data_IF_410862966674
#
_entry.id   IF_410862966674
#
_cell.length_a   1.000
_cell.length_b   1.000
_cell.length_c   1.000
_cell.angle_alpha   90.00
_cell.angle_beta   90.00
_cell.angle_gamma   90.00
#
_symmetry.space_group_name_H-M   'P 1'
#
loop_
_entity.id
_entity.type
_entity.pdbx_description
1 polymer ?
#
# COMPACT_ATOMS: atom_id res chain seq x y z
N UNK A 1 -3.28 -15.14 -6.50
CA UNK A 1 -3.22 -16.35 -7.44
C UNK A 1 -4.36 -17.49 -7.23
N UNK A 2 -5.30 -16.75 -6.19
CA UNK A 2 -6.58 -17.51 -6.22
C UNK A 2 -7.63 -16.76 -7.03
N UNK A 3 -7.53 -15.66 -7.91
CA UNK A 3 -8.32 -15.20 -9.31
C UNK A 3 -7.39 -15.95 -10.36
N UNK A 4 -7.06 -16.63 -10.98
CA UNK A 4 -6.72 -17.44 -11.84
C UNK A 4 -7.23 -19.15 -11.45
N UNK A 5 -8.38 -19.17 -12.46
CA UNK A 5 -9.33 -20.31 -12.86
C UNK A 5 -8.66 -21.36 -11.98
N UNK A 6 -9.49 -22.84 -11.81
CA UNK A 6 -8.75 -24.13 -11.40
C UNK A 6 -8.05 -24.40 -12.73
N UNK A 7 -7.01 -24.67 -13.02
CA UNK A 7 -6.48 -25.91 -13.84
C UNK A 7 -5.99 -24.60 -14.94
N UNK A 8 -5.89 -23.14 -14.53
CA UNK A 8 -6.04 -22.33 -15.39
C UNK A 8 -4.60 -21.59 -15.09
N UNK A 9 -3.39 -21.64 -16.48
CA UNK A 9 -2.51 -20.49 -16.33
C UNK A 9 -2.03 -19.26 -16.22
N UNK A 10 -3.33 -18.66 -16.51
CA UNK A 10 -3.27 -16.93 -16.34
C UNK A 10 -5.06 -16.66 -16.46
N UNK A 11 -4.88 -15.24 -16.14
CA UNK A 11 -6.60 -14.66 -15.89
C UNK A 11 -5.98 -13.44 -16.40
N UNK A 12 -6.96 -12.46 -16.90
CA UNK A 12 -6.69 -11.44 -17.48
C UNK A 12 -8.02 -10.32 -16.55
N UNK A 13 -7.97 -9.10 -16.40
CA UNK A 13 -8.63 -7.89 -15.86
C UNK A 13 -8.84 -6.80 -16.79
N UNK A 14 -9.89 -6.87 -17.42
CA UNK A 14 -9.50 -5.64 -18.56
C UNK A 14 -10.76 -4.72 -17.65
N UNK A 15 -10.27 -3.21 -18.07
CA UNK A 15 -11.23 -2.47 -17.62
C UNK A 15 -11.26 -1.27 -18.43
N UNK A 16 -12.39 -0.53 -18.89
CA UNK A 16 -12.52 1.02 -19.46
C UNK A 16 -13.05 1.91 -18.39
N UNK A 17 -12.11 2.81 -17.78
CA UNK A 17 -11.97 3.54 -17.26
C UNK A 17 -12.83 5.16 -17.72
N UNK A 18 -13.33 5.85 -17.23
CA UNK A 18 -13.70 7.17 -17.35
C UNK A 18 -12.93 8.10 -16.05
N UNK A 19 -12.12 8.75 -16.12
CA UNK A 19 -11.45 9.77 -15.13
C UNK A 19 -10.79 10.88 -15.54
N UNK A 20 -11.42 12.25 -15.01
CA UNK A 20 -11.13 13.48 -14.89
C UNK A 20 -11.38 13.45 -16.50
N UNK A 21 -12.40 13.22 -17.45
CA UNK A 21 -13.12 13.29 -18.14
C UNK A 21 -12.09 12.60 -19.49
N UNK A 22 -10.90 11.80 -19.00
CA UNK A 22 -10.38 10.91 -19.94
C UNK A 22 -10.50 9.41 -20.25
N UNK A 23 -10.68 9.19 -20.98
CA UNK A 23 -10.51 7.43 -21.37
C UNK A 23 -9.24 6.92 -21.03
N UNK A 24 -9.50 5.70 -20.35
CA UNK A 24 -8.00 4.64 -19.97
C UNK A 24 -9.19 3.63 -20.11
N UNK A 25 -7.79 2.52 -20.85
CA UNK A 25 -8.00 1.22 -21.13
C UNK A 25 -6.83 0.36 -20.24
N UNK A 26 -7.43 -0.24 -19.39
CA UNK A 26 -6.24 -1.10 -18.14
C UNK A 26 -6.25 -2.38 -18.79
N UNK A 27 -5.07 -3.26 -18.67
CA UNK A 27 -5.04 -4.81 -18.79
C UNK A 27 -4.39 -5.15 -17.39
N UNK A 28 -4.68 -5.81 -17.49
CA UNK A 28 -3.86 -6.68 -15.94
C UNK A 28 -4.12 -8.44 -16.29
N UNK A 29 -2.67 -8.95 -15.95
CA UNK A 29 -2.44 -10.06 -16.65
C UNK A 29 -1.73 -10.82 -15.53
N UNK A 30 -2.24 -11.74 -14.71
CA UNK A 30 -2.11 -12.69 -13.83
C UNK A 30 -1.75 -13.83 -14.39
N UNK A 31 -0.48 -14.69 -13.71
CA UNK A 31 -0.06 -15.87 -13.85
C UNK A 31 0.87 -16.96 -13.21
N UNK A 32 0.36 -17.72 -13.12
CA UNK A 32 0.72 -18.77 -12.18
C UNK A 32 2.68 -18.96 -12.54
N UNK A 33 3.55 -18.69 -11.28
CA UNK A 33 4.64 -18.79 -10.94
C UNK A 33 5.21 -17.59 -11.75
N UNK A 34 4.87 -16.54 -11.83
CA UNK A 34 5.42 -15.55 -12.78
C UNK A 34 4.92 -14.02 -12.33
N UNK A 35 5.79 -12.93 -12.77
CA UNK A 35 5.26 -11.69 -12.26
C UNK A 35 3.54 -11.09 -12.98
N UNK A 36 3.00 -10.75 -12.51
CA UNK A 36 1.87 -9.77 -13.19
C UNK A 36 2.26 -8.93 -14.22
N UNK A 37 1.93 -8.83 -14.90
CA UNK A 37 1.77 -7.75 -16.30
C UNK A 37 0.59 -6.89 -16.26
N UNK A 38 0.79 -5.36 -16.14
CA UNK A 38 0.07 -4.49 -16.47
C UNK A 38 0.32 -3.39 -17.58
N UNK A 39 -0.74 -3.32 -18.04
CA UNK A 39 -1.00 -1.50 -19.20
C UNK A 39 -2.27 -0.75 -19.15
N UNK A 40 -1.49 0.78 -19.08
CA UNK A 40 -2.61 1.75 -19.14
C UNK A 40 -2.63 2.35 -20.52
N UNK A 41 -3.64 2.32 -21.31
CA UNK A 41 -3.46 2.59 -22.41
C UNK A 41 -2.64 1.98 -23.71
N UNK A 42 -2.26 0.87 -23.28
CA UNK A 42 -1.30 -0.29 -24.02
C UNK A 42 0.47 -0.17 -23.27
N UNK A 43 0.64 1.08 -22.83
CA UNK A 43 2.08 1.47 -22.19
C UNK A 43 2.29 0.48 -20.60
N UNK A 44 3.13 -0.27 -20.97
CA UNK A 44 3.43 -1.21 -19.50
C UNK A 44 3.44 -0.22 -18.25
N UNK A 45 2.61 -0.84 -17.78
CA UNK A 45 3.18 -0.23 -15.73
C UNK A 45 3.72 -1.08 -15.07
N UNK A 46 5.18 -0.46 -14.28
CA UNK A 46 6.19 -1.08 -13.49
C UNK A 46 5.65 -1.55 -12.38
N UNK A 47 4.66 -0.87 -12.24
CA UNK A 47 3.68 -0.66 -10.56
C UNK A 47 2.49 -0.42 -10.59
N UNK A 48 1.79 -0.91 -8.79
CA UNK A 48 0.38 -0.36 -9.07
C UNK A 48 0.00 1.11 -8.57
N UNK A 49 1.48 2.15 -8.82
CA UNK A 49 0.90 3.71 -9.01
C UNK A 49 0.57 4.37 -10.39
N UNK A 50 0.45 3.38 -11.72
CA UNK A 50 -0.03 4.15 -12.79
C UNK A 50 -1.06 3.42 -12.65
N UNK A 51 -1.74 2.82 -12.04
CA UNK A 51 -3.38 2.53 -12.25
C UNK A 51 -3.70 3.40 -10.90
N UNK A 52 -3.12 4.03 -9.98
CA UNK A 52 -3.47 4.53 -8.64
C UNK A 52 -3.87 6.22 -9.44
N UNK A 53 -3.39 7.16 -10.22
CA UNK A 53 -3.44 7.77 -10.87
C UNK A 53 -4.84 7.82 -12.11
N UNK A 54 -5.36 7.10 -12.41
CA UNK A 54 -6.34 6.19 -13.18
C UNK A 54 -7.55 6.22 -12.36
N UNK A 55 -7.48 5.06 -11.49
CA UNK A 55 -8.43 4.89 -10.51
C UNK A 55 -8.07 4.56 -8.90
N UNK A 56 -9.29 4.89 -8.24
CA UNK A 56 -9.13 5.44 -6.93
C UNK A 56 -10.67 3.78 -6.39
N UNK A 57 -10.15 2.94 -5.97
CA UNK A 57 -10.81 1.51 -5.22
C UNK A 57 -10.98 1.81 -3.62
N UNK A 58 -12.56 1.69 -3.35
CA UNK A 58 -12.74 1.22 -1.85
C UNK A 58 -13.17 0.26 -2.32
N UNK A 59 -12.79 -0.75 -1.34
CA UNK A 59 -12.95 -2.71 -1.03
C UNK A 59 -13.27 -2.38 0.62
N UNK A 60 -14.78 -3.28 0.88
CA UNK A 60 -15.14 -3.47 1.87
C UNK A 60 -15.37 -4.70 2.32
N UNK A 61 -14.72 -5.53 3.01
CA UNK A 61 -15.17 -7.27 3.06
C UNK A 61 -15.64 -7.31 5.13
N UNK A 62 -16.10 -8.38 5.08
CA UNK A 62 -16.39 -8.54 6.16
C UNK A 62 -15.24 -8.92 7.49
N UNK A 63 -14.29 -8.99 6.84
CA UNK A 63 -12.52 -9.17 7.08
C UNK A 63 -12.46 -7.42 7.87
N UNK A 64 -12.58 -6.49 7.42
CA UNK A 64 -12.37 -5.35 7.73
C UNK A 64 -13.28 -4.92 8.99
N UNK A 65 -14.40 -5.35 9.55
CA UNK A 65 -14.87 -5.36 10.76
C UNK A 65 -14.29 -5.35 12.04
N UNK A 66 -13.08 -6.47 11.49
CA UNK A 66 -11.97 -6.87 12.66
C UNK A 66 -11.26 -5.67 13.13
N UNK A 67 -11.11 -4.51 12.01
CA UNK A 67 -9.63 -3.42 12.12
C UNK A 67 -9.73 -3.00 13.24
N UNK A 68 -10.17 -2.59 13.71
CA UNK A 68 -10.27 -2.49 15.27
C UNK A 68 -9.95 -3.05 16.47
N UNK A 69 -10.43 -4.52 16.50
CA UNK A 69 -9.45 -5.36 17.14
C UNK A 69 -8.60 -6.03 16.76
N UNK A 70 -8.46 -5.94 15.65
CA UNK A 70 -6.97 -6.45 15.38
C UNK A 70 -5.53 -5.56 15.50
N UNK A 71 -4.44 -6.52 15.64
CA UNK A 71 -3.55 -5.74 16.05
C UNK A 71 -2.77 -3.72 15.20
N UNK A 72 -2.15 -3.58 16.02
CA UNK A 72 -1.36 -2.21 15.15
C UNK A 72 -0.70 -2.53 14.02
N UNK A 73 -0.90 -3.74 13.52
CA UNK A 73 -0.39 -3.86 12.47
C UNK A 73 -1.71 -3.80 10.88
N UNK A 74 -2.80 -4.06 11.21
CA UNK A 74 -3.73 -3.94 10.20
C UNK A 74 -4.08 -3.17 10.01
N UNK A 75 -4.29 -1.81 11.19
CA UNK A 75 -4.62 -0.40 11.28
C UNK A 75 -3.77 0.53 10.46
N UNK A 76 -2.21 -0.07 10.67
CA UNK A 76 -0.91 0.56 9.58
C UNK A 76 -1.10 0.16 8.14
N UNK A 77 -1.69 -1.07 7.67
CA UNK A 77 -2.27 -1.88 6.43
C UNK A 77 -3.21 -1.08 5.69
N UNK A 78 -4.08 -0.95 6.27
CA UNK A 78 -5.23 0.12 6.13
C UNK A 78 -5.06 1.46 5.17
N UNK A 79 -4.31 2.16 6.28
CA UNK A 79 -3.43 3.27 6.27
C UNK A 79 -2.70 3.43 4.76
N UNK A 80 -2.08 2.61 4.97
CA UNK A 80 -0.96 2.30 3.71
C UNK A 80 -1.70 2.02 2.29
N UNK A 81 -2.46 1.27 2.51
CA UNK A 81 -3.45 0.76 1.03
C UNK A 81 -3.95 2.39 0.44
N UNK A 82 -4.86 3.15 1.39
CA UNK A 82 -5.71 4.29 1.47
C UNK A 82 -4.51 5.20 0.84
N UNK A 83 -3.56 5.69 1.73
CA UNK A 83 -2.47 6.62 1.43
C UNK A 83 -1.82 6.21 0.16
N UNK A 84 -1.18 5.05 -0.16
CA UNK A 84 -0.79 4.84 -1.34
C UNK A 84 -1.43 5.20 -3.00
N UNK A 85 -2.87 4.75 -2.24
CA UNK A 85 -3.60 5.73 -3.69
C UNK A 85 -3.77 6.73 -4.14
N UNK A 86 -3.68 7.93 -2.93
CA UNK A 86 -3.87 8.75 -2.81
C UNK A 86 -3.05 9.50 -2.76
N UNK A 87 -1.84 9.18 -2.48
CA UNK A 87 -0.56 10.12 -1.92
C UNK A 87 0.71 9.55 -2.74
N UNK A 88 1.07 9.83 -4.24
CA UNK A 88 2.47 8.83 -4.71
C UNK A 88 3.43 9.02 -3.40
N UNK A 89 4.13 10.45 -3.29
CA UNK A 89 4.84 10.44 -2.46
C UNK A 89 5.33 9.73 -1.30
N UNK A 90 3.50 9.81 -0.65
CA UNK A 90 3.51 8.14 0.58
C UNK A 90 3.84 6.78 0.62
N UNK A 91 3.54 6.78 -0.96
CA UNK A 91 3.97 4.98 -1.44
C UNK A 91 5.29 4.93 -1.89
N UNK A 92 6.29 6.27 -2.56
CA UNK A 92 8.17 6.04 -2.52
C UNK A 92 8.08 6.07 -0.91
N UNK A 93 8.28 6.86 -0.23
CA UNK A 93 8.39 6.80 1.09
C UNK A 93 8.31 5.58 2.14
N UNK A 94 6.90 5.15 1.58
CA UNK A 94 6.74 3.69 1.81
C UNK A 94 8.01 2.20 1.79
N UNK A 95 7.84 2.53 0.08
CA UNK A 95 8.88 1.80 -0.78
C UNK A 95 10.51 1.43 -0.28
N UNK A 96 10.81 3.07 0.22
CA UNK A 96 12.11 2.87 0.58
C UNK A 96 12.06 2.98 2.14
N UNK A 97 11.58 3.23 2.50
CA UNK A 97 11.52 2.84 4.45
C UNK A 97 11.51 0.92 4.13
N UNK A 98 10.80 0.43 3.77
CA UNK A 98 11.18 -1.30 3.66
C UNK A 98 12.16 -1.68 3.22
N UNK A 99 12.39 -0.96 2.32
CA UNK A 99 13.96 -1.40 1.55
C UNK A 99 14.92 -1.36 2.30
N UNK A 100 14.45 -0.29 2.92
CA UNK A 100 16.19 0.16 3.93
C UNK A 100 15.75 -0.44 5.27
N UNK A 101 14.43 -1.27 6.31
CA UNK A 101 14.56 -2.21 7.06
C UNK A 101 14.96 -3.07 6.86
N UNK A 102 14.67 -3.91 5.24
CA UNK A 102 15.14 -4.73 4.93
C UNK A 102 16.34 -5.44 4.66
N UNK A 103 17.17 -4.14 4.45
CA UNK A 103 18.75 -3.97 4.74
C UNK A 103 19.24 -3.72 5.91
N UNK A 104 18.88 -3.32 7.02
CA UNK A 104 19.08 -2.84 8.01
C UNK A 104 19.37 -4.53 8.79
N UNK A 105 18.05 -4.99 8.39
CA UNK A 105 17.55 -6.31 9.65
C UNK A 105 18.61 -7.46 9.05
N UNK A 106 19.03 -7.06 7.31
CA UNK A 106 19.88 -8.19 6.93
C UNK A 106 21.62 -8.33 7.73
N UNK A 107 21.77 -6.63 7.92
CA UNK A 107 23.48 -6.33 7.81
C UNK A 107 22.89 -6.73 9.85
N UNK A 108 22.36 -6.53 10.49
CA UNK A 108 22.29 -6.91 11.84
C UNK A 108 22.42 -8.50 12.03
N UNK A 109 21.74 -9.58 10.93
CA UNK A 109 21.30 -10.87 11.54
C UNK A 109 23.15 -11.11 10.59
N UNK A 110 23.64 -10.84 9.67
CA UNK A 110 25.01 -10.94 8.86
C UNK A 110 25.91 -10.38 9.94
N UNK A 111 25.99 -9.63 10.97
CA UNK A 111 27.28 -9.17 11.79
C UNK A 111 27.65 -9.84 12.75
N UNK A 112 27.02 -10.59 12.97
CA UNK A 112 27.40 -12.07 13.98
C UNK A 112 28.94 -12.71 13.29
N UNK A 113 28.58 -12.65 11.86
CA UNK A 113 29.55 -13.73 11.40
C UNK A 113 30.66 -12.32 10.56
N UNK A 114 30.01 -11.31 10.37
CA UNK A 114 30.79 -9.95 9.71
C UNK A 114 30.62 -8.67 10.74
N UNK A 115 31.27 -8.22 12.04
CA UNK A 115 31.16 -6.93 12.27
C UNK A 115 31.60 -5.90 12.09
N UNK A 116 32.43 -5.57 10.64
CA UNK A 116 32.24 -4.84 10.02
C UNK A 116 31.22 -4.38 9.17
N UNK A 117 30.24 -5.21 9.41
CA UNK A 117 28.48 -4.42 8.54
C UNK A 117 28.04 -3.47 9.76
N UNK A 118 28.30 -3.67 10.90
CA UNK A 118 27.36 -2.65 11.70
C UNK A 118 27.97 -1.24 11.42
N UNK A 119 28.82 -1.17 10.96
CA UNK A 119 29.99 0.43 10.23
C UNK A 119 28.91 0.84 9.14
N UNK A 120 27.99 0.28 8.58
CA UNK A 120 26.87 0.93 7.54
C UNK A 120 25.62 1.60 8.41
N UNK A 121 25.40 0.97 9.51
CA UNK A 121 24.44 1.36 10.55
C UNK A 121 23.67 2.74 10.57
N UNK A 122 24.78 3.44 10.83
CA UNK A 122 24.26 5.08 10.92
C UNK A 122 23.68 5.69 9.43
N UNK A 123 23.96 5.45 8.16
CA UNK A 123 23.27 5.41 7.10
C UNK A 123 22.14 4.93 7.09
N UNK A 124 21.99 3.38 7.06
CA UNK A 124 20.76 3.24 7.09
C UNK A 124 19.70 3.87 8.09
N UNK A 125 20.47 3.92 9.38
CA UNK A 125 19.38 4.39 10.69
C UNK A 125 19.21 6.11 10.17
N UNK A 126 19.48 7.01 9.22
CA UNK A 126 19.33 8.35 8.68
C UNK A 126 18.05 7.89 7.53
N UNK A 127 18.44 7.27 6.80
CA UNK A 127 17.42 6.93 5.87
C UNK A 127 15.87 6.42 6.22
N UNK A 128 16.04 5.24 7.20
CA UNK A 128 14.75 5.17 7.69
C UNK A 128 14.57 6.39 8.76
N UNK A 129 14.90 7.15 9.56
CA UNK A 129 14.26 8.09 9.89
C UNK A 129 13.93 9.41 9.18
N UNK A 130 14.49 9.36 7.65
CA UNK A 130 14.16 10.89 7.37
C UNK A 130 12.84 9.76 6.63
N UNK A 131 12.66 8.65 5.42
CA UNK A 131 11.15 8.48 5.37
C UNK A 131 10.29 7.89 6.03
N UNK A 132 10.61 7.30 7.20
CA UNK A 132 10.31 7.63 8.69
C UNK A 132 9.38 8.47 9.14
N UNK A 133 9.64 9.52 9.21
CA UNK A 133 8.84 11.17 9.33
C UNK A 133 8.18 11.51 8.60
N UNK A 134 8.30 11.06 6.81
CA UNK A 134 7.47 11.12 5.58
C UNK A 134 5.76 10.25 6.40
N UNK A 135 6.19 9.21 6.79
CA UNK A 135 5.00 7.95 7.06
C UNK A 135 4.37 8.93 7.81
N UNK A 136 4.99 9.30 9.06
CA UNK A 136 4.29 9.55 10.58
C UNK A 136 3.51 10.63 10.49
N UNK A 137 4.05 11.57 9.41
CA UNK A 137 3.33 12.90 9.49
C UNK A 137 1.97 12.94 8.09
N UNK A 138 2.26 11.97 7.35
CA UNK A 138 0.99 11.31 6.78
C UNK A 138 0.12 11.13 7.29
N UNK A 139 0.03 9.62 8.04
CA UNK A 139 -0.68 8.73 8.64
C UNK A 139 -1.25 9.94 9.85
N UNK A 140 -0.47 10.80 10.56
CA UNK A 140 -1.63 11.64 11.34
C UNK A 140 -2.30 12.47 10.67
N UNK A 141 -2.15 12.75 9.52
CA UNK A 141 -2.89 14.01 9.48
C UNK A 141 -4.49 13.04 8.15
N UNK A 142 -4.08 11.95 7.97
CA UNK A 142 -4.47 10.99 7.67
C UNK A 142 -5.66 10.53 8.45
N UNK A 143 -5.23 10.57 9.62
CA UNK A 143 -6.10 9.78 11.00
C UNK A 143 -6.82 11.24 11.60
N UNK A 144 -6.52 12.54 11.59
CA UNK A 144 -7.31 13.54 11.90
C UNK A 144 -8.02 13.89 10.74
N UNK A 145 -8.37 13.84 9.48
CA UNK A 145 -8.83 13.96 9.04
C UNK A 145 -10.53 12.45 8.64
N UNK A 146 -9.84 11.35 8.49
CA UNK A 146 -10.56 10.20 8.93
C UNK A 146 -11.60 10.42 10.29
N UNK A 147 -11.30 10.90 11.35
CA UNK A 147 -11.75 10.88 12.65
C UNK A 147 -12.99 11.46 12.41
N UNK A 148 -13.03 13.06 12.08
CA UNK A 148 -14.23 13.32 11.75
C UNK A 148 -15.49 12.51 10.35
N UNK A 149 -15.13 11.83 9.68
CA UNK A 149 -15.88 11.14 8.70
C UNK A 149 -16.87 9.90 9.70
N UNK A 150 -15.62 9.19 10.70
CA UNK A 150 -15.89 8.30 11.25
C UNK A 150 -16.57 9.00 12.60
N UNK A 151 -16.85 10.12 13.36
CA UNK A 151 -17.79 10.20 14.12
C UNK A 151 -19.29 10.59 13.33
N UNK A 152 -18.66 11.46 12.14
CA UNK A 152 -20.45 11.68 11.50
C UNK A 152 -21.38 9.80 11.21
N UNK A 153 -20.23 9.32 10.71
CA UNK A 153 -20.79 7.83 10.17
C UNK A 153 -21.06 7.06 11.82
N UNK A 154 -20.84 7.08 12.84
CA UNK A 154 -21.06 6.55 13.75
C UNK A 154 -22.54 7.10 14.35
N UNK A 155 -22.34 8.57 14.76
CA UNK A 155 -23.22 9.28 14.82
C UNK A 155 -24.89 8.52 14.03
N UNK A 156 -24.53 8.93 12.88
CA UNK A 156 -25.70 8.38 12.16
C UNK A 156 -26.13 7.27 11.65
N UNK A 157 -25.35 6.19 12.32
CA UNK A 157 -25.38 4.36 12.92
C UNK A 157 -25.81 4.26 14.09
N UNK A 158 -25.48 5.06 14.91
CA UNK A 158 -25.64 5.03 16.56
C UNK A 158 -27.18 5.19 17.18
N UNK A 159 -28.05 6.26 16.27
CA UNK A 159 -29.19 6.89 16.16
C UNK A 159 -29.14 7.87 17.22
N UNK A 160 -27.86 8.52 17.66
CA UNK A 160 -27.81 9.76 18.64
C UNK A 160 -27.26 9.19 20.79
N UNK A 161 -26.94 7.33 19.78
CA UNK A 161 -26.26 6.77 21.13
C UNK A 161 -24.95 7.10 21.58
N UNK A 162 -24.52 7.64 22.22
CA UNK A 162 -23.28 7.59 23.09
C UNK A 162 -22.66 6.11 23.74
#
# INVERSE_FOLDING_TARGET
KELIGFGMQEAALLGDILSRQREFVTDIRLFRGKRRKMTVNGVPAKNSAALSDVLHTVFFAPEDLFLIRAGAAERRRFMDLSLCQLRPRYAEALSQYNRLYEHKTRILRDSEDKPELLDLLPEFNEGLCRSGAVLIGYRARFCAALAEYARQAHYECSGERD
#
